data_IF_570400901065
#
_entry.id   IF_570400901065
#
_cell.length_a   1.000
_cell.length_b   1.000
_cell.length_c   1.000
_cell.angle_alpha   90.00
_cell.angle_beta   90.00
_cell.angle_gamma   90.00
#
_symmetry.space_group_name_H-M   'P 1'
#
loop_
_entity.id
_entity.type
_entity.pdbx_description
1 polymer ?
#
# COMPACT_ATOMS: atom_id res chain seq x y z
N UNK A 1 -2.14 -11.32 -7.29
CA UNK A 1 -2.27 -9.83 -7.35
C UNK A 1 -2.29 -9.37 -5.41
N UNK A 2 -2.02 -8.78 -5.25
CA UNK A 2 -1.90 -8.89 -3.55
C UNK A 2 -2.98 -7.02 -3.17
N UNK A 3 -3.25 -7.16 -2.16
CA UNK A 3 -4.18 -6.15 -1.54
C UNK A 3 -3.10 -5.71 -0.62
N UNK A 4 -2.53 -4.64 -0.19
CA UNK A 4 -1.89 -4.27 0.99
C UNK A 4 -2.66 -3.24 1.76
N UNK A 5 -2.52 -3.41 3.26
CA UNK A 5 -3.10 -2.00 4.07
C UNK A 5 -1.87 -1.32 4.59
N UNK A 6 -2.22 0.04 4.26
CA UNK A 6 -0.79 1.00 4.86
C UNK A 6 -2.03 1.85 5.61
N UNK A 7 -0.39 2.43 6.13
CA UNK A 7 -0.96 3.62 7.12
C UNK A 7 -0.27 4.91 7.13
N UNK A 8 -0.37 6.28 6.50
CA UNK A 8 -0.23 7.41 6.42
C UNK A 8 0.85 7.70 7.83
N UNK A 9 2.65 8.16 7.63
CA UNK A 9 3.39 8.14 9.08
C UNK A 9 3.08 9.51 9.55
N UNK A 10 2.59 10.73 8.84
CA UNK A 10 2.51 11.84 9.00
C UNK A 10 1.12 12.45 9.72
N UNK A 11 -0.26 11.45 9.43
CA UNK A 11 -1.86 11.71 9.47
C UNK A 11 -2.54 10.53 10.38
N UNK A 12 -1.27 9.21 10.28
CA UNK A 12 -2.25 8.26 10.94
C UNK A 12 -3.57 7.66 9.53
N UNK A 13 -3.64 7.96 8.87
CA UNK A 13 -4.52 7.85 7.76
C UNK A 13 -4.72 6.84 7.34
N UNK A 14 -5.36 5.10 7.32
CA UNK A 14 -4.96 3.93 6.68
C UNK A 14 -5.91 3.88 5.22
N UNK A 15 -5.40 3.01 4.56
CA UNK A 15 -5.51 3.01 2.72
C UNK A 15 -5.46 1.75 2.40
N UNK A 16 -6.06 1.01 1.50
CA UNK A 16 -5.62 -0.08 1.02
C UNK A 16 -5.14 0.16 -0.60
N UNK A 17 -4.51 -0.28 -0.95
CA UNK A 17 -3.58 -0.50 -2.46
C UNK A 17 -3.87 -1.89 -2.67
N UNK A 18 -3.44 -2.26 -3.91
CA UNK A 18 -3.77 -3.35 -4.88
C UNK A 18 -2.41 -3.24 -5.84
N UNK A 19 -1.93 -4.34 -5.99
CA UNK A 19 -0.62 -4.15 -6.60
C UNK A 19 0.60 -6.00 -7.51
N UNK A 20 1.16 -6.32 -7.96
CA UNK A 20 1.50 -7.40 -8.08
C UNK A 20 2.49 -7.72 -7.24
N UNK A 21 3.36 -6.44 -6.70
CA UNK A 21 4.58 -6.31 -5.99
C UNK A 21 3.73 -5.03 -4.89
N UNK A 22 4.48 -4.70 -4.06
CA UNK A 22 4.48 -3.35 -3.13
C UNK A 22 4.75 -1.93 -4.42
N UNK A 23 6.00 -2.13 -4.78
CA UNK A 23 6.14 -1.07 -5.87
C UNK A 23 5.21 -1.13 -6.64
N UNK A 24 4.74 -1.94 -7.36
CA UNK A 24 3.69 -1.73 -8.47
C UNK A 24 2.25 -1.19 -8.11
N UNK A 25 1.76 -1.90 -6.78
CA UNK A 25 0.69 -1.22 -5.58
C UNK A 25 0.95 -0.02 -5.75
N UNK A 26 2.24 1.00 -4.75
CA UNK A 26 2.25 2.36 -4.76
C UNK A 26 2.29 2.65 -5.94
N UNK A 27 2.75 2.60 -7.22
CA UNK A 27 3.37 3.10 -8.16
C UNK A 27 1.31 3.36 -8.98
N UNK A 28 0.65 2.57 -8.47
CA UNK A 28 -1.14 2.01 -9.57
C UNK A 28 -1.62 3.58 -8.29
N UNK A 29 -1.36 3.41 -7.07
CA UNK A 29 -2.19 4.33 -6.14
C UNK A 29 -1.24 5.87 -6.66
N UNK A 30 -0.21 5.78 -6.84
CA UNK A 30 -0.04 7.63 -7.10
C UNK A 30 0.96 7.67 -5.78
N UNK A 31 0.98 7.03 -4.72
CA UNK A 31 1.06 7.10 -3.30
C UNK A 31 2.95 7.30 -3.16
N UNK A 32 3.25 8.06 -2.76
CA UNK A 32 5.04 7.95 -2.30
C UNK A 32 5.20 6.70 -1.19
N UNK A 33 5.79 5.70 -1.65
CA UNK A 33 6.24 5.06 -0.13
C UNK A 33 6.97 5.18 0.63
N UNK A 34 7.44 6.10 0.48
CA UNK A 34 7.98 6.79 2.00
C UNK A 34 7.67 7.51 3.14
N UNK A 35 6.18 8.04 2.90
CA UNK A 35 5.29 8.45 3.69
C UNK A 35 4.35 7.26 3.96
N UNK A 36 4.25 5.73 3.68
CA UNK A 36 3.32 5.03 4.25
C UNK A 36 4.13 4.03 4.93
N UNK A 37 3.48 3.33 6.06
CA UNK A 37 4.17 1.95 6.17
C UNK A 37 3.11 1.09 5.43
N UNK A 38 3.15 -0.15 5.47
CA UNK A 38 2.87 -1.33 4.79
C UNK A 38 2.71 -1.96 6.20
N UNK A 39 1.54 -2.39 6.69
CA UNK A 39 1.50 -3.35 7.54
C UNK A 39 0.78 -4.61 7.28
N UNK A 40 0.38 -4.88 6.63
CA UNK A 40 -0.18 -6.24 5.91
C UNK A 40 -0.63 -6.16 4.48
N UNK A 41 -0.29 -7.88 4.26
CA UNK A 41 0.23 -8.16 2.86
C UNK A 41 -1.25 -9.58 2.83
N UNK A 42 -2.04 -9.23 1.63
CA UNK A 42 -2.60 -10.45 1.17
C UNK A 42 -2.99 -11.07 -0.34
N UNK A 43 -2.64 -12.33 -0.49
CA UNK A 43 -2.73 -12.52 -2.14
C UNK A 43 -4.39 -12.86 -2.12
N UNK A 44 -4.51 -11.73 -3.24
CA UNK A 44 -5.59 -12.11 -3.42
C UNK A 44 -6.51 -12.50 -4.93
N UNK A 45 -5.63 -12.98 -5.58
CA UNK A 45 -5.39 -13.64 -6.47
C UNK A 45 -5.42 -12.56 -8.07
#
# INVERSE_FOLDING_TARGET
>A
MYEFKITKLATGEESIIFGYDMTNAFRRAKLNPAEWVVWDREYID
#
